data_IF_996639398961
#
_entry.id   IF_996639398961
#
_cell.length_a   1.000
_cell.length_b   1.000
_cell.length_c   1.000
_cell.angle_alpha   90.00
_cell.angle_beta   90.00
_cell.angle_gamma   90.00
#
_symmetry.space_group_name_H-M   'P 1'
#
loop_
_entity.id
_entity.type
_entity.pdbx_description
1 polymer ?
#
# COMPACT_ATOMS: atom_id res chain seq x y z
N UNK A 1 7.41 27.29 -22.98
CA UNK A 1 6.98 26.38 -22.03
C UNK A 1 5.39 25.88 -22.32
N UNK A 2 4.67 26.17 -22.99
CA UNK A 2 3.49 25.29 -23.08
C UNK A 2 3.53 24.28 -23.57
N UNK A 3 4.49 23.79 -24.74
CA UNK A 3 4.52 22.67 -25.25
C UNK A 3 5.34 21.73 -24.77
N UNK A 4 6.01 22.20 -23.49
CA UNK A 4 6.76 21.01 -22.66
C UNK A 4 6.19 20.77 -21.44
N UNK A 5 4.89 21.54 -21.01
CA UNK A 5 3.84 21.04 -20.03
C UNK A 5 3.11 20.06 -20.60
N UNK A 6 2.58 20.60 -22.14
CA UNK A 6 1.60 19.63 -23.06
C UNK A 6 2.02 18.12 -22.71
N UNK A 7 4.03 18.09 -23.16
CA UNK A 7 4.63 16.51 -23.54
C UNK A 7 3.93 16.13 -22.09
N UNK A 8 4.53 16.98 -20.47
CA UNK A 8 4.80 16.37 -19.83
C UNK A 8 3.20 15.86 -19.02
N UNK A 9 2.14 16.57 -19.73
CA UNK A 9 0.89 16.03 -19.26
C UNK A 9 0.46 15.19 -19.93
N UNK A 10 0.95 14.79 -21.40
CA UNK A 10 0.40 13.34 -21.67
C UNK A 10 1.21 12.57 -21.32
N UNK A 11 2.53 12.67 -21.49
CA UNK A 11 3.47 11.30 -20.54
C UNK A 11 2.54 11.38 -19.01
N UNK A 12 2.25 12.21 -18.42
CA UNK A 12 1.28 11.50 -17.20
C UNK A 12 0.26 10.87 -17.11
N UNK A 13 -0.62 11.27 -18.11
CA UNK A 13 -1.56 10.56 -18.73
C UNK A 13 -1.39 9.25 -19.11
N UNK A 14 -0.50 9.19 -19.97
CA UNK A 14 0.15 7.73 -20.81
C UNK A 14 0.27 6.62 -19.77
N UNK A 15 1.18 7.12 -18.91
CA UNK A 15 2.05 6.86 -17.73
C UNK A 15 0.66 5.99 -16.48
N UNK A 16 -0.35 6.97 -16.64
CA UNK A 16 -1.17 6.47 -15.53
C UNK A 16 -2.02 5.71 -16.01
N UNK A 17 -2.82 5.86 -17.44
CA UNK A 17 -3.76 5.07 -17.96
C UNK A 17 -2.33 3.24 -18.07
N UNK A 18 -1.47 3.15 -18.11
CA UNK A 18 -0.22 2.49 -18.23
C UNK A 18 -0.61 1.44 -16.84
N UNK A 19 -0.51 2.40 -15.61
CA UNK A 19 -0.74 1.32 -14.26
C UNK A 19 -1.81 1.31 -14.09
N UNK A 20 -3.03 1.78 -14.63
CA UNK A 20 -4.30 0.99 -14.29
C UNK A 20 -4.40 -0.67 -14.69
N UNK A 21 -4.13 0.10 -16.40
CA UNK A 21 -3.78 -1.39 -17.39
C UNK A 21 -3.08 -2.70 -16.40
N UNK A 22 -2.29 -2.44 -16.11
CA UNK A 22 -1.55 -3.61 -14.70
C UNK A 22 -2.59 -3.76 -13.62
N UNK A 23 -3.05 -2.47 -13.16
CA UNK A 23 -3.91 -2.84 -12.03
C UNK A 23 -5.11 -3.91 -12.28
N UNK A 24 -5.70 -3.51 -13.10
CA UNK A 24 -6.99 -4.15 -13.46
C UNK A 24 -6.57 -5.46 -14.01
N UNK A 25 -5.68 -5.55 -14.65
CA UNK A 25 -4.94 -7.02 -15.65
C UNK A 25 -4.92 -8.09 -14.15
N UNK A 26 -4.16 -7.53 -13.15
CA UNK A 26 -3.48 -8.57 -11.98
C UNK A 26 -4.89 -8.73 -11.21
N UNK A 27 -5.67 -7.93 -10.88
CA UNK A 27 -7.06 -8.02 -10.30
C UNK A 27 -8.64 -8.81 -10.92
N UNK A 28 -7.86 -9.03 -12.50
CA UNK A 28 -8.54 -10.16 -13.25
C UNK A 28 -8.04 -11.05 -13.61
N UNK A 29 -6.94 -11.45 -13.24
CA UNK A 29 -6.23 -12.80 -12.88
C UNK A 29 -6.48 -13.75 -12.28
N UNK A 30 -7.08 -13.35 -10.91
CA UNK A 30 -7.53 -14.33 -9.86
C UNK A 30 -8.73 -14.96 -10.18
N UNK A 31 -8.33 -16.34 -9.63
CA UNK A 31 -9.76 -17.42 -10.34
C UNK A 31 -10.86 -17.64 -9.20
N UNK A 32 -10.60 -16.90 -7.63
CA UNK A 32 -11.62 -16.90 -6.99
C UNK A 32 -12.17 -15.28 -6.48
N UNK A 33 -13.10 -14.89 -6.29
CA UNK A 33 -13.91 -13.75 -5.68
C UNK A 33 -12.81 -13.61 -4.53
N UNK A 34 -12.84 -14.32 -3.61
CA UNK A 34 -11.78 -14.18 -2.60
C UNK A 34 -10.58 -13.95 -2.96
N UNK A 35 -9.72 -14.12 -3.29
CA UNK A 35 -8.13 -14.21 -3.54
C UNK A 35 -8.33 -12.45 -4.09
N UNK A 36 -8.83 -12.56 -5.11
CA UNK A 36 -9.24 -11.07 -5.66
C UNK A 36 -9.95 -10.04 -4.50
N UNK A 37 -10.79 -10.49 -3.78
CA UNK A 37 -10.91 -9.34 -3.01
C UNK A 37 -9.72 -9.32 -2.39
N UNK A 38 -8.85 -9.68 -1.25
CA UNK A 38 -7.61 -9.95 -0.46
C UNK A 38 -6.91 -8.91 -1.06
N UNK A 39 -6.38 -9.67 -2.48
CA UNK A 39 -5.22 -8.67 -3.64
C UNK A 39 -6.10 -7.30 -3.59
N UNK A 40 -7.19 -7.09 -3.54
CA UNK A 40 -7.77 -5.65 -3.96
C UNK A 40 -7.44 -4.82 -2.41
N UNK A 41 -7.89 -5.27 -1.14
CA UNK A 41 -7.33 -5.02 0.00
C UNK A 41 -6.15 -4.53 0.26
N UNK A 42 -5.10 -5.28 -0.12
CA UNK A 42 -3.66 -5.29 -0.14
C UNK A 42 -3.48 -3.84 -0.88
N UNK A 43 -4.48 -3.53 -2.35
CA UNK A 43 -3.92 -2.68 -2.80
C UNK A 43 -4.30 -1.51 -2.42
N UNK A 44 -5.36 -1.23 -1.85
CA UNK A 44 -5.71 -0.52 -1.01
C UNK A 44 -5.10 -0.02 0.10
N UNK A 45 -4.74 -0.98 0.99
CA UNK A 45 -3.82 -0.86 1.61
C UNK A 45 -2.05 -0.15 1.36
N UNK A 46 -1.95 -0.62 0.41
CA UNK A 46 -0.59 -0.08 -0.39
C UNK A 46 -0.30 1.13 -0.83
N UNK A 47 -2.17 1.96 -0.97
CA UNK A 47 -2.05 3.28 -1.41
C UNK A 47 -1.80 3.51 -0.42
N UNK A 48 -2.55 3.44 0.89
CA UNK A 48 -2.64 4.15 2.21
C UNK A 48 -3.90 4.54 2.48
N UNK A 49 -4.57 3.93 1.44
CA UNK A 49 -6.29 4.54 1.94
C UNK A 49 -6.99 3.46 2.76
N UNK A 50 -6.22 2.41 3.08
CA UNK A 50 -6.87 1.73 4.74
C UNK A 50 -6.80 2.56 6.03
N UNK A 51 -5.46 3.72 5.44
CA UNK A 51 -5.52 3.93 6.84
C UNK A 51 -6.34 4.98 7.64
N UNK A 52 -7.26 5.56 6.49
CA UNK A 52 -8.35 6.17 6.29
C UNK A 52 -9.54 5.63 7.34
N UNK A 53 -9.67 4.71 7.24
CA UNK A 53 -10.64 3.55 7.65
C UNK A 53 -10.30 3.38 9.20
N UNK A 54 -8.91 3.52 9.64
CA UNK A 54 -8.20 2.75 10.72
C UNK A 54 -7.94 1.17 10.87
N UNK A 55 -8.25 0.24 9.28
CA UNK A 55 -7.88 -0.92 9.09
C UNK A 55 -6.05 -1.27 9.25
N UNK A 56 -6.29 -2.09 9.93
CA UNK A 56 -4.81 -3.01 10.21
C UNK A 56 -4.35 -4.12 9.41
N UNK A 57 -3.37 -4.08 8.61
CA UNK A 57 -3.06 -5.36 8.34
C UNK A 57 -3.49 -6.56 8.68
N UNK A 58 -3.01 -6.43 10.10
CA UNK A 58 -3.35 -8.05 10.87
C UNK A 58 -5.35 -8.09 10.98
N UNK A 59 -6.10 -6.89 11.21
CA UNK A 59 -7.13 -6.63 11.16
C UNK A 59 -7.85 -7.43 10.03
N UNK A 60 -7.08 -6.83 8.95
CA UNK A 60 -7.64 -7.31 7.47
C UNK A 60 -7.24 -8.29 6.98
N UNK A 61 -6.16 -9.15 7.34
CA UNK A 61 -5.88 -10.73 7.69
C UNK A 61 -6.07 -11.50 8.31
N UNK A 62 -6.76 -11.19 9.54
CA UNK A 62 -7.72 -11.81 10.26
C UNK A 62 -9.27 -12.01 9.39
N UNK A 63 -9.49 -10.81 9.18
CA UNK A 63 -10.76 -11.27 8.22
C UNK A 63 -11.17 -12.86 7.42
N UNK A 64 -9.98 -12.14 6.14
CA UNK A 64 -10.36 -13.55 5.22
C UNK A 64 -9.34 -15.01 6.18
N UNK A 65 -9.11 -14.92 7.45
CA UNK A 65 -8.29 -16.37 7.92
C UNK A 65 -7.10 -16.15 6.84
N UNK A 66 -6.64 -15.38 6.91
CA UNK A 66 -5.55 -15.55 6.65
C UNK A 66 -3.54 -14.89 7.47
N UNK A 67 -2.80 -15.30 7.21
CA UNK A 67 -1.56 -14.49 8.20
C UNK A 67 -1.30 -13.07 7.82
N UNK A 68 -0.93 -12.43 8.98
CA UNK A 68 -0.54 -11.14 8.81
C UNK A 68 0.50 -10.78 7.40
N UNK A 69 1.81 -11.92 7.81
CA UNK A 69 2.45 -12.16 6.77
C UNK A 69 2.40 -12.39 4.98
N UNK A 70 1.48 -13.17 5.04
CA UNK A 70 0.65 -13.42 3.76
C UNK A 70 0.16 -11.84 3.11
N UNK A 71 -0.78 -11.21 4.01
CA UNK A 71 -1.52 -10.38 3.49
C UNK A 71 -0.25 -9.34 2.88
N UNK A 72 1.00 -9.11 3.87
CA UNK A 72 2.20 -8.00 3.85
C UNK A 72 2.73 -8.44 2.81
N UNK A 73 2.89 -9.83 1.77
CA UNK A 73 3.13 -9.94 0.92
C UNK A 73 2.74 -9.60 -0.21
N UNK A 74 1.46 -9.70 -0.08
CA UNK A 74 0.31 -8.94 -1.71
C UNK A 74 0.86 -7.52 -1.23
N UNK A 75 0.91 -6.87 -0.29
CA UNK A 75 1.04 -5.33 -0.22
C UNK A 75 2.27 -4.82 -0.60
N UNK A 76 3.33 -5.63 -0.53
CA UNK A 76 4.70 -5.11 -1.03
C UNK A 76 4.94 -5.89 -2.28
N UNK A 77 3.82 -7.00 -3.17
CA UNK A 77 4.01 -6.82 -4.24
C UNK A 77 3.11 -5.59 -4.80
N UNK A 78 2.13 -5.14 -4.86
CA UNK A 78 1.89 -4.24 -5.10
C UNK A 78 2.87 -3.04 -5.19
N UNK A 79 3.27 -2.88 -3.95
CA UNK A 79 4.16 -1.73 -3.75
C UNK A 79 5.21 -1.72 -4.76
N UNK A 80 5.62 -2.97 -5.36
CA UNK A 80 6.79 -3.13 -6.22
C UNK A 80 6.32 -2.66 -7.88
N UNK A 81 5.07 -3.28 -8.38
CA UNK A 81 4.32 -3.36 -9.21
C UNK A 81 3.86 -1.73 -9.51
N UNK A 82 3.71 -1.18 -8.69
CA UNK A 82 3.25 0.51 -8.99
C UNK A 82 4.50 1.76 -8.57
N UNK A 83 5.70 0.66 -8.30
CA UNK A 83 7.27 2.22 -8.04
C UNK A 83 6.72 2.58 -6.85
N UNK A 84 6.12 2.16 -5.96
CA UNK A 84 5.52 2.77 -4.69
C UNK A 84 6.59 2.23 -3.67
N UNK A 85 7.17 3.05 -2.72
CA UNK A 85 7.79 2.98 -1.45
C UNK A 85 6.57 2.10 -0.27
N UNK A 86 7.39 2.01 0.90
CA UNK A 86 6.48 1.80 1.80
C UNK A 86 5.42 2.78 1.94
N UNK A 87 4.44 2.32 1.85
CA UNK A 87 3.36 3.39 2.36
C UNK A 87 3.55 4.20 3.57
N UNK A 88 3.31 5.28 3.59
CA UNK A 88 3.02 6.25 4.82
C UNK A 88 2.80 6.06 5.99
N UNK A 89 1.60 4.85 5.92
CA UNK A 89 0.88 4.46 7.11
C UNK A 89 1.77 3.36 7.73
N UNK A 90 2.56 2.70 7.01
CA UNK A 90 3.52 1.56 7.33
C UNK A 90 4.42 2.11 7.53
N UNK A 91 5.71 3.06 7.02
CA UNK A 91 6.45 3.78 7.38
C UNK A 91 6.15 4.59 8.83
N UNK A 92 5.20 4.93 8.76
CA UNK A 92 4.61 5.70 10.10
C UNK A 92 4.46 5.24 11.51
N UNK A 93 4.01 3.87 11.12
CA UNK A 93 3.76 2.71 12.21
C UNK A 93 5.02 2.25 13.11
N UNK A 94 6.09 2.02 12.29
CA UNK A 94 7.22 1.91 12.67
C UNK A 94 8.34 2.94 13.09
N UNK A 95 7.84 3.61 12.70
CA UNK A 95 8.90 5.20 13.09
C UNK A 95 8.26 5.72 14.34
N UNK A 96 6.48 5.91 14.57
CA UNK A 96 5.95 6.07 15.82
C UNK A 96 6.12 5.12 16.75
N UNK A 97 6.31 3.83 16.59
CA UNK A 97 6.59 2.66 17.20
C UNK A 97 8.41 3.35 17.74
N UNK A 98 9.25 3.09 17.40
CA UNK A 98 10.35 3.05 17.16
C UNK A 98 10.72 4.66 18.20
N UNK A 99 9.99 5.69 18.08
CA UNK A 99 9.96 6.62 18.47
C UNK A 99 9.50 6.83 19.69
N UNK A 100 8.47 6.25 20.23
CA UNK A 100 7.84 5.70 21.57
C UNK A 100 8.85 5.41 22.05
N UNK A 101 9.58 3.85 21.51
CA UNK A 101 10.37 3.51 22.62
C UNK A 101 11.69 4.00 22.70
N UNK A 102 11.97 5.05 21.94
CA UNK A 102 12.92 6.00 22.54
C UNK A 102 12.74 6.70 23.47
N UNK A 103 11.27 7.55 23.43
CA UNK A 103 11.03 8.72 24.23
C UNK A 103 10.45 7.99 25.41
N UNK A 104 10.23 6.82 25.80
CA UNK A 104 10.54 5.74 26.92
C UNK A 104 11.58 5.07 27.89
N UNK A 105 12.65 5.63 26.59
CA UNK A 105 13.75 5.19 28.05
C UNK A 105 14.21 6.04 28.16
N UNK A 106 14.24 7.61 27.26
CA UNK A 106 14.21 8.68 28.05
C UNK A 106 13.66 9.39 29.09
N UNK A 107 12.66 8.58 29.43
CA UNK A 107 11.82 9.11 30.47
C UNK A 107 12.17 8.68 31.74
N UNK A 108 12.68 6.96 31.53
CA UNK A 108 13.12 6.23 32.14
C UNK A 108 14.81 6.11 33.22
N UNK A 109 15.46 7.47 31.96
CA UNK A 109 16.07 7.30 32.53
C UNK A 109 16.45 8.85 33.62
N UNK A 110 15.81 9.39 33.43
CA UNK A 110 15.44 10.83 34.44
C UNK A 110 14.96 10.21 35.73
#
# INVERSE_FOLDING_TARGET
>A
YAEIENLVEERAKAYGAQLLSWVFARLQAHKTAQSANIDRDALVFALGMANLEGRTETAIAAQYGITKAAFSVRVKSWQKLLGLSPSSFMRSEKACRAYRNARLKNLTRR
#
